data_IF_032453851783
#
_entry.id   IF_032453851783
#
_cell.length_a   1.000
_cell.length_b   1.000
_cell.length_c   1.000
_cell.angle_alpha   90.00
_cell.angle_beta   90.00
_cell.angle_gamma   90.00
#
_symmetry.space_group_name_H-M   'P 1'
#
loop_
_entity.id
_entity.type
_entity.pdbx_description
1 polymer ?
#
# COMPACT_ATOMS: atom_id res chain seq x y z
N UNK A 1 -24.01 -55.21 -15.52
CA UNK A 1 -22.91 -54.88 -14.08
C UNK A 1 -21.58 -54.42 -15.18
N UNK A 2 -21.75 -53.16 -15.06
CA UNK A 2 -20.23 -52.29 -15.57
C UNK A 2 -19.92 -51.48 -14.41
N UNK A 3 -18.46 -51.84 -13.64
CA UNK A 3 -18.34 -50.73 -13.02
C UNK A 3 -17.07 -49.20 -13.55
N UNK A 4 -17.46 -47.83 -13.27
CA UNK A 4 -16.85 -47.07 -14.02
C UNK A 4 -15.69 -47.09 -13.52
N UNK A 5 -13.90 -46.92 -14.19
CA UNK A 5 -12.82 -46.53 -13.24
C UNK A 5 -13.01 -45.68 -13.17
N UNK A 6 -12.37 -45.17 -11.73
CA UNK A 6 -12.23 -43.91 -11.21
C UNK A 6 -10.54 -43.61 -11.91
N UNK A 7 -10.47 -43.03 -12.62
CA UNK A 7 -8.53 -42.34 -13.05
C UNK A 7 -8.61 -41.48 -11.87
N UNK A 8 -7.85 -41.32 -11.14
CA UNK A 8 -7.45 -41.11 -10.08
C UNK A 8 -6.15 -40.05 -10.65
N UNK A 9 -6.36 -38.63 -10.89
CA UNK A 9 -5.35 -37.61 -11.71
C UNK A 9 -4.47 -37.22 -10.52
N UNK A 10 -3.30 -37.17 -10.42
CA UNK A 10 -1.87 -36.82 -9.48
C UNK A 10 -1.59 -35.89 -9.92
N UNK A 11 -2.38 -35.05 -9.46
CA UNK A 11 -2.05 -33.24 -9.20
C UNK A 11 -0.48 -33.16 -9.29
N UNK A 12 0.42 -33.23 -9.28
CA UNK A 12 1.60 -32.34 -9.79
C UNK A 12 1.89 -31.07 -9.85
N UNK A 13 1.75 -30.64 -8.70
CA UNK A 13 1.67 -29.00 -7.67
C UNK A 13 3.06 -28.58 -8.72
N UNK A 14 3.06 -27.50 -9.52
CA UNK A 14 3.96 -26.75 -10.31
C UNK A 14 3.91 -25.60 -9.01
N UNK A 15 5.34 -25.65 -8.58
CA UNK A 15 5.49 -24.18 -8.01
C UNK A 15 5.71 -23.01 -8.79
N UNK A 16 5.46 -22.23 -8.98
CA UNK A 16 5.69 -21.04 -9.86
C UNK A 16 6.33 -20.06 -8.72
N UNK A 17 7.42 -19.92 -9.08
CA UNK A 17 8.43 -19.00 -8.00
C UNK A 17 7.61 -17.66 -7.59
N UNK A 18 7.34 -17.11 -6.50
CA UNK A 18 6.51 -15.53 -6.58
C UNK A 18 7.99 -14.38 -6.87
N UNK A 19 7.73 -14.11 -7.79
CA UNK A 19 8.35 -12.49 -8.55
C UNK A 19 8.20 -11.75 -7.10
N UNK A 20 9.57 -10.77 -6.78
CA UNK A 20 9.31 -9.88 -5.78
C UNK A 20 8.10 -8.62 -6.37
N UNK A 21 7.61 -7.24 -6.42
CA UNK A 21 7.08 -7.03 -6.64
C UNK A 21 7.65 -5.98 -7.48
N UNK A 22 7.73 -5.61 -8.43
CA UNK A 22 8.06 -4.22 -8.76
C UNK A 22 7.35 -2.99 -8.53
N UNK A 23 7.97 -1.87 -7.77
CA UNK A 23 7.33 -1.01 -7.93
C UNK A 23 7.95 0.31 -9.01
N UNK A 24 6.99 1.05 -8.60
CA UNK A 24 7.23 2.26 -9.80
C UNK A 24 8.30 3.12 -9.05
N UNK A 25 9.08 4.51 -9.62
CA UNK A 25 9.95 5.40 -9.06
C UNK A 25 9.62 5.94 -7.76
N UNK A 26 8.08 6.56 -8.29
CA UNK A 26 7.35 7.00 -6.91
C UNK A 26 6.21 6.04 -6.02
N UNK A 27 6.55 4.62 -6.11
CA UNK A 27 6.31 3.50 -5.43
C UNK A 27 4.70 3.29 -6.12
N UNK A 28 4.50 3.39 -7.35
CA UNK A 28 3.32 3.21 -7.43
C UNK A 28 3.22 1.48 -7.75
N UNK A 29 2.23 0.31 -7.36
CA UNK A 29 1.75 -0.44 -7.50
C UNK A 29 1.50 -0.77 -5.77
N UNK A 30 2.12 -0.34 -5.23
CA UNK A 30 1.94 -0.35 -3.52
C UNK A 30 0.83 0.56 -2.78
N UNK A 31 -0.29 -0.25 -2.02
CA UNK A 31 -1.34 0.44 -1.40
C UNK A 31 -1.06 0.91 -0.46
N UNK A 32 -1.71 2.53 -0.37
CA UNK A 32 -1.66 3.08 0.79
C UNK A 32 -2.67 2.86 1.86
N UNK A 33 -3.08 2.85 2.96
CA UNK A 33 -4.01 2.53 3.96
C UNK A 33 -5.12 3.45 4.19
N UNK A 34 -4.94 4.89 3.44
CA UNK A 34 -5.82 5.73 3.68
C UNK A 34 -5.60 6.47 2.34
N UNK A 35 -6.40 7.03 1.58
CA UNK A 35 -6.65 8.11 0.54
C UNK A 35 -5.44 8.97 -0.36
N UNK A 36 -4.55 9.29 -0.72
CA UNK A 36 -3.73 10.38 -1.06
C UNK A 36 -3.99 11.08 -1.80
N UNK A 37 -3.48 12.00 -1.08
CA UNK A 37 -3.65 13.71 -2.43
C UNK A 37 -2.24 13.88 -2.71
N UNK A 38 -1.97 14.24 -3.72
CA UNK A 38 -0.93 15.05 -4.68
C UNK A 38 -0.95 16.69 -4.29
N UNK A 39 0.11 17.33 -3.56
CA UNK A 39 0.32 18.45 -3.85
C UNK A 39 1.44 18.90 -4.61
N UNK A 40 1.01 19.89 -5.85
CA UNK A 40 1.96 20.18 -6.70
C UNK A 40 2.71 21.48 -6.20
N UNK A 41 3.92 21.03 -6.38
CA UNK A 41 4.91 22.72 -6.00
C UNK A 41 6.04 22.98 -6.86
N UNK A 42 6.70 24.29 -6.71
CA UNK A 42 7.62 24.58 -7.75
C UNK A 42 8.54 25.08 -6.57
N UNK A 43 9.85 24.94 -6.27
CA UNK A 43 10.72 24.81 -5.29
C UNK A 43 12.17 24.76 -6.20
N UNK A 44 13.18 25.25 -5.67
CA UNK A 44 14.31 24.74 -6.06
C UNK A 44 15.12 24.89 -7.78
N UNK A 45 13.56 25.40 -8.49
CA UNK A 45 13.94 25.89 -9.79
C UNK A 45 13.37 24.50 -10.97
N UNK A 46 12.58 23.71 -10.26
CA UNK A 46 12.11 22.05 -10.14
C UNK A 46 10.37 22.25 -9.97
N UNK A 47 9.32 21.52 -10.63
CA UNK A 47 8.23 21.07 -9.88
C UNK A 47 8.26 19.73 -9.60
N UNK A 48 7.52 19.94 -8.29
CA UNK A 48 7.88 17.97 -7.77
C UNK A 48 5.86 18.43 -7.37
N UNK A 49 6.39 17.14 -7.18
CA UNK A 49 5.06 16.57 -6.31
C UNK A 49 5.42 15.66 -5.09
N UNK A 50 4.73 16.13 -3.78
CA UNK A 50 4.40 15.78 -2.94
C UNK A 50 2.97 14.72 -2.54
N UNK A 51 3.14 13.41 -1.98
CA UNK A 51 2.07 12.57 -1.92
C UNK A 51 1.98 12.53 -0.42
N UNK A 52 0.80 12.55 0.07
CA UNK A 52 0.44 12.74 1.33
C UNK A 52 -1.12 12.34 1.95
N UNK A 53 -1.26 11.51 3.41
CA UNK A 53 -2.88 11.11 3.68
C UNK A 53 -3.07 12.28 4.51
N UNK A 54 -4.26 13.00 4.29
CA UNK A 54 -5.09 13.68 5.04
C UNK A 54 -6.44 12.69 5.52
N UNK A 55 -6.12 12.86 7.22
CA UNK A 55 -6.98 11.70 7.43
C UNK A 55 -7.99 12.56 8.81
N UNK A 56 -9.15 12.44 8.96
CA UNK A 56 -10.05 12.67 9.49
C UNK A 56 -10.43 12.27 10.74
N UNK A 57 -10.55 12.44 11.56
CA UNK A 57 -10.70 11.87 13.20
C UNK A 57 -12.03 11.21 12.80
N UNK A 58 -12.58 9.89 13.06
CA UNK A 58 -13.45 9.35 13.35
C UNK A 58 -14.57 9.42 13.85
N UNK A 59 -14.36 9.91 15.50
CA UNK A 59 -14.76 10.48 16.41
C UNK A 59 -15.14 12.28 16.53
N UNK A 60 -15.50 12.62 17.71
CA UNK A 60 -15.69 13.88 18.09
C UNK A 60 -14.10 14.32 17.79
N UNK A 61 -14.09 15.29 17.18
CA UNK A 61 -13.00 16.34 17.10
C UNK A 61 -12.33 16.90 18.18
N UNK A 62 -11.12 16.45 18.34
CA UNK A 62 -10.10 17.47 20.16
C UNK A 62 -10.26 18.92 19.59
N UNK A 63 -9.95 19.64 18.16
CA UNK A 63 -9.27 20.55 18.01
C UNK A 63 -8.03 20.82 17.15
N UNK A 64 -7.26 19.71 17.48
CA UNK A 64 -6.03 19.56 17.28
C UNK A 64 -5.60 18.88 15.83
N UNK A 65 -4.77 18.86 15.38
CA UNK A 65 -3.79 18.60 14.86
C UNK A 65 -2.67 18.30 14.50
N UNK A 66 -1.94 16.90 14.14
CA UNK A 66 -0.88 16.36 14.56
C UNK A 66 -0.03 15.89 12.87
N UNK A 67 1.27 16.63 12.91
CA UNK A 67 1.69 15.64 11.68
C UNK A 67 2.69 14.86 11.68
N UNK A 68 2.52 13.84 10.87
CA UNK A 68 3.42 12.38 10.88
C UNK A 68 4.55 12.59 9.81
N UNK A 69 6.08 12.63 10.30
CA UNK A 69 6.64 12.53 9.39
C UNK A 69 7.74 11.42 9.37
N UNK A 70 7.66 10.72 8.34
CA UNK A 70 8.09 9.19 7.54
C UNK A 70 9.95 9.11 8.05
N UNK A 71 10.48 8.69 8.47
CA UNK A 71 11.98 8.14 8.53
C UNK A 71 12.56 7.86 7.37
N UNK A 72 13.85 8.22 7.26
CA UNK A 72 15.01 7.43 5.39
C UNK A 72 14.32 6.26 4.77
N UNK A 73 13.81 5.50 5.80
CA UNK A 73 13.84 3.79 4.67
C UNK A 73 12.22 4.00 4.93
N UNK A 74 11.54 4.92 5.36
CA UNK A 74 9.99 4.08 5.64
C UNK A 74 8.90 5.44 4.57
N UNK A 75 7.38 5.16 4.80
CA UNK A 75 6.86 6.32 3.66
C UNK A 75 5.74 6.32 4.82
N UNK A 76 4.75 7.19 4.16
CA UNK A 76 3.30 7.64 4.98
C UNK A 76 2.54 6.61 5.40
N UNK A 77 2.33 5.20 4.58
CA UNK A 77 2.29 4.28 4.88
C UNK A 77 2.52 3.59 6.26
N UNK A 78 3.02 3.73 6.79
CA UNK A 78 4.18 3.11 7.74
C UNK A 78 3.35 3.21 9.25
N UNK A 79 2.89 4.98 9.10
CA UNK A 79 2.21 5.45 10.03
C UNK A 79 0.60 4.79 10.88
N UNK A 80 0.03 3.71 9.41
CA UNK A 80 -0.99 3.42 9.63
C UNK A 80 -1.39 2.89 11.06
N UNK A 81 -0.89 2.11 11.90
CA UNK A 81 -1.23 1.66 13.28
C UNK A 81 -1.10 3.33 13.94
N UNK A 82 -0.42 4.08 13.87
CA UNK A 82 -0.75 5.63 15.02
C UNK A 82 -1.56 5.73 14.63
N UNK A 83 -2.19 5.90 13.01
CA UNK A 83 -3.50 6.99 12.67
C UNK A 83 -4.83 6.26 12.76
N UNK A 84 -4.47 4.91 13.27
CA UNK A 84 -5.77 4.32 14.12
C UNK A 84 -5.97 4.11 15.89
N UNK A 85 -4.61 4.66 16.48
CA UNK A 85 -4.66 4.84 18.06
C UNK A 85 -5.76 5.63 18.28
#
# INVERSE_FOLDING_TARGET
>A
MLKPIIVSALMIGISIPASAAGYGPHLEGFAYPYPTVKFELTTQWQSLSMNYMDVAPTGKANGRTVVLLHGKNFCGATWDGTIKA
#
